data_IF_815060360842
#
_entry.id   IF_815060360842
#
_cell.length_a   1.000
_cell.length_b   1.000
_cell.length_c   1.000
_cell.angle_alpha   90.00
_cell.angle_beta   90.00
_cell.angle_gamma   90.00
#
_symmetry.space_group_name_H-M   'P 1'
#
loop_
_entity.id
_entity.type
_entity.pdbx_description
1 polymer ?
#
# COMPACT_ATOMS: atom_id res chain seq x y z
N UNK A 1 -17.25 -9.63 9.26
CA UNK A 1 -15.64 -9.35 10.02
C UNK A 1 -14.87 -8.52 9.88
N UNK A 2 -14.97 -7.18 10.65
CA UNK A 2 -14.40 -6.43 10.52
C UNK A 2 -12.43 -6.93 10.73
N UNK A 3 -11.59 -5.71 10.30
CA UNK A 3 -10.11 -5.89 10.38
C UNK A 3 -9.87 -4.68 10.84
N UNK A 4 -8.75 -3.97 11.76
CA UNK A 4 -7.99 -3.16 11.77
C UNK A 4 -6.88 -3.47 10.77
N UNK A 5 -6.55 -2.19 10.41
CA UNK A 5 -5.24 -2.20 9.65
C UNK A 5 -4.06 -1.59 10.68
N UNK A 6 -3.41 -2.52 10.86
CA UNK A 6 -2.07 -1.65 11.46
C UNK A 6 -1.08 -1.26 10.92
N UNK A 7 -0.43 -1.35 9.62
CA UNK A 7 0.77 -1.35 8.56
C UNK A 7 0.06 -1.12 7.10
N UNK A 8 0.51 -0.47 6.34
CA UNK A 8 0.42 -0.66 5.18
C UNK A 8 2.01 -0.33 4.04
N UNK A 9 2.44 -0.79 3.38
CA UNK A 9 3.62 -0.44 2.68
C UNK A 9 3.29 -0.49 1.19
N UNK A 10 3.77 0.07 0.56
CA UNK A 10 3.50 0.31 -1.22
C UNK A 10 4.77 -0.07 -1.60
N UNK A 11 5.03 -1.02 -2.47
CA UNK A 11 5.80 -1.28 -3.87
C UNK A 11 5.73 -0.39 -4.96
N UNK A 12 6.15 0.92 -5.46
CA UNK A 12 5.76 1.59 -6.67
C UNK A 12 6.11 0.91 -7.27
N UNK A 13 7.34 -0.48 -7.80
CA UNK A 13 7.67 -1.08 -8.86
C UNK A 13 6.70 -2.66 -9.45
N UNK A 14 6.04 -2.71 -8.21
CA UNK A 14 4.99 -3.95 -9.08
C UNK A 14 3.58 -3.07 -8.77
N UNK A 15 3.46 -2.31 -8.21
CA UNK A 15 1.98 -1.69 -8.24
C UNK A 15 1.15 -2.44 -7.53
N UNK A 16 1.16 -2.76 -5.95
CA UNK A 16 1.02 -3.94 -5.08
C UNK A 16 1.10 -3.06 -3.76
N UNK A 17 0.05 -2.85 -2.98
CA UNK A 17 0.38 -2.61 -1.97
C UNK A 17 -0.15 -3.70 -0.76
N UNK A 18 0.52 -3.63 0.45
CA UNK A 18 0.79 -4.92 1.24
C UNK A 18 0.11 -3.88 2.63
N UNK A 19 -0.49 -4.55 3.35
CA UNK A 19 -1.43 -4.32 4.84
C UNK A 19 -1.41 -5.20 5.66
N UNK A 20 -0.90 -5.34 6.76
CA UNK A 20 -0.63 -6.20 8.19
C UNK A 20 -2.16 -5.76 8.87
N UNK A 21 -3.11 -6.17 8.74
CA UNK A 21 -4.11 -6.62 9.53
C UNK A 21 -4.70 -7.45 10.86
N UNK A 22 -5.02 -7.20 11.67
CA UNK A 22 -5.72 -7.69 12.17
C UNK A 22 -7.16 -8.10 12.66
N UNK A 23 -7.68 -9.33 13.19
CA UNK A 23 -9.16 -9.48 14.20
C UNK A 23 -9.05 -8.84 15.35
N UNK A 24 -10.35 -8.50 15.35
CA UNK A 24 -10.55 -9.18 17.14
C UNK A 24 -10.30 -10.38 18.21
N UNK A 25 -9.74 -11.15 17.45
CA UNK A 25 -9.30 -12.78 18.03
C UNK A 25 -7.78 -12.78 17.95
N UNK A 26 -6.83 -12.03 17.92
CA UNK A 26 -5.87 -11.77 17.65
C UNK A 26 -4.69 -12.35 16.04
N UNK A 27 -5.50 -12.89 15.40
CA UNK A 27 -5.82 -13.02 13.84
C UNK A 27 -4.64 -12.00 13.09
N UNK A 28 -3.24 -12.46 12.96
CA UNK A 28 -2.93 -10.79 11.65
C UNK A 28 -2.75 -11.85 10.68
N UNK A 29 -2.67 -11.16 9.58
CA UNK A 29 -3.10 -11.68 8.40
C UNK A 29 -2.07 -10.26 7.69
N UNK A 30 -1.16 -10.75 6.27
CA UNK A 30 -0.82 -9.80 5.23
C UNK A 30 -1.41 -9.72 4.17
N UNK A 31 -2.16 -8.89 3.75
CA UNK A 31 -3.40 -8.42 2.61
C UNK A 31 -2.04 -7.93 1.31
N UNK A 32 -2.55 -8.32 0.18
CA UNK A 32 -1.55 -8.28 -0.93
C UNK A 32 -2.76 -7.93 -2.18
N UNK A 33 -2.41 -6.67 -2.22
CA UNK A 33 -3.51 -6.15 -3.44
C UNK A 33 -3.32 -4.78 -4.16
N UNK A 34 -4.37 -4.03 -5.40
CA UNK A 34 -3.81 -3.44 -6.18
C UNK A 34 -3.80 -1.65 -5.14
N UNK A 35 -2.13 -1.28 -5.64
CA UNK A 35 -2.55 -0.17 -4.70
C UNK A 35 -2.73 1.17 -5.15
N UNK A 36 -3.56 1.20 -6.13
CA UNK A 36 -4.54 2.35 -6.36
C UNK A 36 -5.72 2.46 -5.07
N UNK A 37 -6.07 1.07 -4.61
CA UNK A 37 -6.78 1.83 -3.14
C UNK A 37 -5.68 1.72 -2.36
N UNK A 38 -5.73 2.65 -1.13
CA UNK A 38 -4.72 2.68 0.07
C UNK A 38 -5.66 2.19 1.06
N UNK A 39 -5.01 1.25 1.83
CA UNK A 39 -5.61 1.30 3.66
C UNK A 39 -4.95 1.86 4.27
N UNK A 40 -4.99 3.02 4.60
CA UNK A 40 -4.78 3.19 5.86
C UNK A 40 -4.49 2.84 7.31
N UNK A 41 -2.84 2.86 7.80
CA UNK A 41 -3.15 2.32 9.51
C UNK A 41 -4.28 2.99 9.95
N UNK A 42 -4.76 1.95 10.95
CA UNK A 42 -5.83 2.56 11.74
C UNK A 42 -7.29 3.12 11.33
N UNK A 43 -7.41 2.42 10.42
CA UNK A 43 -8.82 2.30 9.46
C UNK A 43 -9.42 1.10 9.60
N UNK A 44 -10.53 0.73 9.64
CA UNK A 44 -11.52 -0.33 9.84
C UNK A 44 -12.18 -1.17 8.38
N UNK A 45 -11.27 -2.35 7.94
CA UNK A 45 -11.56 -2.81 6.67
C UNK A 45 -12.78 -3.87 6.77
N UNK A 46 -13.64 -3.94 5.90
CA UNK A 46 -14.97 -5.33 5.74
C UNK A 46 -15.24 -5.66 4.29
N UNK A 47 -14.24 -6.91 4.34
CA UNK A 47 -14.53 -7.55 3.21
C UNK A 47 -16.25 -7.71 2.74
N UNK A 48 -16.31 -7.15 1.28
CA UNK A 48 -17.29 -6.85 0.94
C UNK A 48 -17.88 -7.40 -0.73
N UNK A 49 -18.59 -8.13 -1.70
CA UNK A 49 -18.89 -8.84 -2.68
C UNK A 49 -18.21 -7.44 -3.89
N UNK A 50 -17.94 -6.56 -3.80
CA UNK A 50 -17.21 -5.65 -4.92
C UNK A 50 -16.27 -5.25 -4.50
N UNK A 51 -15.59 -5.40 -3.45
CA UNK A 51 -14.14 -5.19 -2.86
C UNK A 51 -13.93 -4.92 -1.59
N UNK A 52 -13.94 -4.12 -0.53
CA UNK A 52 -13.84 -3.44 0.94
C UNK A 52 -14.50 -2.13 1.14
N UNK A 53 -15.55 -2.44 1.96
CA UNK A 53 -15.34 -1.11 2.91
C UNK A 53 -14.02 -0.57 3.74
N UNK A 54 -13.94 0.62 3.61
CA UNK A 54 -12.45 1.07 4.53
C UNK A 54 -13.54 1.98 4.89
N UNK A 55 -13.40 2.63 6.34
CA UNK A 55 -13.88 3.41 7.18
C UNK A 55 -15.49 3.56 6.46
N UNK A 56 -16.38 2.44 6.43
CA UNK A 56 -17.79 2.68 5.66
C UNK A 56 -17.70 3.10 4.50
N UNK A 57 -16.52 3.17 4.07
CA UNK A 57 -17.08 3.84 1.93
C UNK A 57 -16.31 2.90 1.48
N UNK A 58 -16.91 1.94 0.31
CA UNK A 58 -16.83 1.16 -0.14
C UNK A 58 -15.45 1.53 -1.37
N UNK A 59 -14.25 1.02 -1.82
CA UNK A 59 -13.60 0.80 -2.72
C UNK A 59 -13.68 -0.53 -3.31
N UNK A 60 -12.90 -0.49 -4.88
CA UNK A 60 -13.38 -1.47 -5.74
C UNK A 60 -11.87 -1.90 -6.17
N UNK A 61 -11.55 -2.82 -4.90
CA UNK A 61 -10.03 -3.44 -4.00
C UNK A 61 -10.15 -5.07 -5.36
N UNK A 62 -8.73 -5.20 -6.22
CA UNK A 62 -8.46 -6.59 -6.37
C UNK A 62 -7.44 -7.26 -5.57
N UNK A 63 -7.82 -8.04 -4.41
CA UNK A 63 -6.71 -9.01 -3.82
C UNK A 63 -6.10 -9.82 -4.60
N UNK A 64 -4.94 -10.14 -4.57
CA UNK A 64 -4.09 -10.86 -5.20
C UNK A 64 -3.61 -11.68 -4.10
N UNK A 65 -2.98 -11.83 -2.78
CA UNK A 65 -3.29 -12.57 -1.75
C UNK A 65 -3.63 -12.35 -0.55
N UNK A 66 -3.67 -13.59 0.70
CA UNK A 66 -3.95 -13.16 1.43
C UNK A 66 -2.83 -14.48 2.51
N UNK A 67 -2.16 -13.75 3.31
CA UNK A 67 -1.24 -14.79 4.05
C UNK A 67 -1.18 -14.48 5.31
N UNK A 68 -0.82 -15.50 6.61
CA UNK A 68 -0.44 -15.15 7.89
C UNK A 68 0.30 -13.97 7.95
N UNK A 69 0.93 -13.19 8.74
CA UNK A 69 1.12 -12.63 8.73
C UNK A 69 2.70 -12.94 9.32
N UNK A 70 3.65 -12.87 8.79
CA UNK A 70 4.92 -13.32 9.06
C UNK A 70 5.96 -12.05 8.97
N UNK A 71 6.79 -12.01 9.96
CA UNK A 71 7.78 -10.94 10.40
C UNK A 71 8.31 -10.84 9.97
N UNK A 72 9.17 -11.67 9.36
CA UNK A 72 10.53 -11.61 8.71
C UNK A 72 10.27 -11.18 7.15
N UNK A 73 9.09 -11.95 6.42
CA UNK A 73 8.88 -11.25 5.16
C UNK A 73 8.31 -9.96 5.53
N UNK A 74 7.58 -9.13 6.50
CA UNK A 74 7.11 -7.68 6.49
C UNK A 74 8.55 -7.32 6.59
N UNK A 75 9.67 -7.26 7.84
CA UNK A 75 10.67 -6.59 7.16
C UNK A 75 11.34 -6.43 5.78
N UNK A 76 11.27 -7.71 4.86
CA UNK A 76 11.65 -7.82 3.63
C UNK A 76 11.08 -6.90 2.71
N UNK A 77 9.63 -6.78 3.12
CA UNK A 77 8.71 -5.72 2.19
C UNK A 77 8.83 -4.34 2.16
N UNK A 78 9.46 -4.01 3.94
CA UNK A 78 9.41 -2.61 3.56
C UNK A 78 10.85 -2.53 3.39
N UNK A 79 11.81 -2.58 3.60
CA UNK A 79 13.07 -2.47 3.14
C UNK A 79 13.28 -2.76 1.53
N UNK A 80 12.44 -3.56 0.47
CA UNK A 80 12.75 -3.62 -0.89
C UNK A 80 11.73 -3.04 -1.54
N UNK A 81 10.50 -2.15 -0.75
CA UNK A 81 9.35 -1.85 -1.57
C UNK A 81 10.19 -0.07 -2.26
N UNK A 82 11.27 0.54 -1.07
CA UNK A 82 11.55 2.04 -1.99
C UNK A 82 10.68 2.81 -1.98
N UNK A 83 9.19 3.06 -1.50
CA UNK A 83 8.64 3.89 -1.68
C UNK A 83 8.68 5.50 -0.68
N UNK A 84 8.97 6.45 -1.52
CA UNK A 84 9.30 7.07 -0.65
C UNK A 84 8.51 7.72 0.84
N UNK A 85 7.04 7.10 0.29
CA UNK A 85 5.71 7.53 1.30
C UNK A 85 5.62 6.63 2.14
N UNK A 86 6.47 5.74 1.50
CA UNK A 86 6.52 4.62 3.38
C UNK A 86 7.14 5.13 4.42
N UNK A 87 8.10 6.12 3.99
CA UNK A 87 8.77 6.61 4.68
C UNK A 87 8.19 7.61 6.15
N UNK A 88 8.53 7.41 7.62
CA UNK A 88 7.87 8.99 8.12
C UNK A 88 9.18 9.44 8.63
N UNK A 89 9.19 11.10 9.20
CA UNK A 89 8.08 12.17 8.32
C UNK A 89 8.08 11.35 6.70
N UNK A 90 7.06 12.07 5.97
CA UNK A 90 6.52 12.44 5.00
C UNK A 90 7.50 12.92 3.56
N UNK A 91 7.83 12.75 3.03
CA UNK A 91 8.87 13.82 2.17
C UNK A 91 7.51 14.48 1.42
N UNK A 92 8.19 15.98 1.05
CA UNK A 92 7.19 16.90 0.25
C UNK A 92 6.73 16.79 -1.47
N UNK A 93 8.15 15.54 -1.66
CA UNK A 93 7.92 15.28 -2.76
C UNK A 93 8.14 13.76 -3.15
N UNK A 94 7.96 13.15 -4.05
CA UNK A 94 8.32 11.80 -4.63
C UNK A 94 9.65 11.62 -5.20
N UNK A 95 10.81 11.16 -4.36
CA UNK A 95 12.15 10.75 -4.82
C UNK A 95 12.39 9.56 -5.65
N UNK A 96 11.55 8.36 -5.58
CA UNK A 96 11.41 7.32 -6.41
C UNK A 96 11.96 7.17 -7.86
N UNK A 97 12.84 6.48 -7.61
CA UNK A 97 14.05 7.25 -9.21
C UNK A 97 13.53 5.93 -10.25
N UNK A 98 12.84 5.62 -10.22
CA UNK A 98 12.24 4.78 -11.43
C UNK A 98 10.87 5.11 -11.60
N UNK A 99 9.96 4.47 -12.95
CA UNK A 99 8.73 4.82 -13.20
C UNK A 99 7.67 3.93 -12.12
N UNK A 100 7.39 4.74 -11.54
CA UNK A 100 6.08 4.10 -10.53
C UNK A 100 4.74 3.78 -11.52
N UNK A 101 4.65 2.16 -11.27
CA UNK A 101 3.36 1.53 -11.79
C UNK A 101 1.98 2.14 -10.63
N UNK A 102 1.97 2.85 -9.46
CA UNK A 102 0.78 3.06 -8.65
C UNK A 102 0.03 4.59 -9.69
N UNK A 103 -1.05 4.25 -9.97
CA UNK A 103 -1.51 5.05 -10.85
C UNK A 103 -1.75 6.70 -10.40
N UNK A 104 -2.39 6.66 -9.00
CA UNK A 104 -2.44 7.95 -8.49
C UNK A 104 -1.81 7.40 -7.16
N UNK A 105 -0.60 8.67 -6.32
CA UNK A 105 -0.27 8.63 -5.54
C UNK A 105 -1.21 8.60 -4.15
N UNK A 106 -1.14 7.66 -3.29
CA UNK A 106 -2.04 7.56 -2.39
C UNK A 106 -1.63 8.74 -1.44
N UNK A 107 -0.23 8.91 -1.35
CA UNK A 107 0.60 9.72 -0.36
C UNK A 107 0.00 11.55 -1.05
N UNK A 108 -0.03 11.67 -2.35
CA UNK A 108 -0.11 13.15 -2.52
C UNK A 108 0.76 13.48 -3.20
N UNK A 109 2.08 12.83 -3.11
CA UNK A 109 3.64 13.11 -3.43
C UNK A 109 3.66 13.25 -5.21
N UNK A 110 4.08 14.48 -5.12
CA UNK A 110 4.24 15.14 -6.95
C UNK A 110 5.22 14.07 -7.51
N UNK A 111 5.08 13.52 -8.54
CA UNK A 111 6.52 12.82 -9.36
C UNK A 111 7.10 14.19 -9.72
N UNK A 112 8.16 14.07 -9.19
CA UNK A 112 9.80 14.67 -10.29
C UNK A 112 9.77 14.27 -11.53
N UNK A 113 8.64 14.22 -12.16
CA UNK A 113 8.85 13.90 -13.92
C UNK A 113 10.51 14.79 -14.12
N UNK A 114 11.75 13.72 -13.60
CA UNK A 114 12.65 14.30 -14.73
C UNK A 114 12.44 14.01 -16.09
N UNK A 115 12.00 15.18 -17.13
CA UNK A 115 12.02 15.03 -18.15
C UNK A 115 13.31 15.15 -18.83
N UNK A 116 13.58 13.67 -19.40
CA UNK A 116 14.85 13.18 -19.55
C UNK A 116 15.15 14.23 -21.07
N UNK A 117 15.04 14.90 -21.19
CA UNK A 117 15.87 15.20 -22.47
C UNK A 117 16.88 14.78 -23.15
N UNK A 118 16.72 13.89 -23.36
CA UNK A 118 17.82 12.77 -24.06
C UNK A 118 17.01 12.58 -25.30
N UNK A 119 16.55 12.86 -26.36
CA UNK A 119 16.39 12.49 -27.96
C UNK A 119 16.95 14.01 -28.34
N UNK A 120 17.75 14.17 -28.69
CA UNK A 120 18.91 15.33 -29.60
C UNK A 120 19.64 14.78 -30.62
#
# INVERSE_FOLDING_TARGET
>A
MEWKVVDTVISPSTGVSFSCIHSLKNLRLTLWYQADVYMPPGSIIIPFNKGVLINDKLYPVTVYNVTRFNPALWKSLKENSHCPGNCNPKPEACSYPFECLVSVCPFGLTRNIQIDNKKV
#
